data_IF_843403268380
#
_entry.id   IF_843403268380
#
_cell.length_a   1.000
_cell.length_b   1.000
_cell.length_c   1.000
_cell.angle_alpha   90.00
_cell.angle_beta   90.00
_cell.angle_gamma   90.00
#
_symmetry.space_group_name_H-M   'P 1'
#
loop_
_entity.id
_entity.type
_entity.pdbx_description
1 polymer ?
#
# COMPACT_ATOMS: atom_id res chain seq x y z
N UNK A 1 7.33 3.80 5.31
CA UNK A 1 6.64 4.92 5.12
C UNK A 1 7.21 6.31 4.85
N UNK A 2 6.72 6.89 3.92
CA UNK A 2 6.63 7.93 2.95
C UNK A 2 5.68 8.85 3.12
N UNK A 3 6.24 10.30 4.00
CA UNK A 3 5.06 11.02 3.65
C UNK A 3 5.39 12.09 3.08
N UNK A 4 4.32 12.70 2.06
CA UNK A 4 4.80 14.24 1.13
C UNK A 4 3.61 15.07 1.32
N UNK A 5 3.39 15.73 0.36
CA UNK A 5 2.16 17.13 0.36
C UNK A 5 1.25 16.47 -0.53
N UNK A 6 -0.16 16.40 -0.28
CA UNK A 6 -1.20 15.98 -0.86
C UNK A 6 -1.71 17.13 -2.16
N UNK A 7 -1.47 16.53 -3.40
CA UNK A 7 -1.13 17.34 -4.58
C UNK A 7 -2.52 17.13 -4.96
N UNK A 8 -3.01 18.13 -5.53
CA UNK A 8 -4.41 18.20 -7.08
C UNK A 8 -3.90 19.88 -7.32
N UNK A 9 -4.37 19.52 -9.11
CA UNK A 9 -4.31 20.94 -9.48
C UNK A 9 -5.77 21.53 -9.52
N UNK A 10 -5.52 23.24 -8.95
CA UNK A 10 -6.64 24.19 -9.24
C UNK A 10 -7.07 24.33 -8.35
N UNK A 11 -6.73 26.06 -7.97
CA UNK A 11 -7.44 26.86 -7.11
C UNK A 11 -7.33 26.77 -5.76
N UNK A 12 -7.37 27.85 -5.60
CA UNK A 12 -7.78 28.83 -3.81
C UNK A 12 -8.22 27.62 -2.97
N UNK A 13 -7.09 28.29 -2.06
CA UNK A 13 -7.37 28.48 -0.64
C UNK A 13 -7.54 26.99 0.30
N UNK A 14 -6.82 25.54 0.32
CA UNK A 14 -6.99 24.62 0.84
C UNK A 14 -5.23 25.14 1.21
N UNK A 15 -5.94 24.67 3.12
CA UNK A 15 -4.51 24.44 3.98
C UNK A 15 -4.33 23.16 3.75
N UNK A 16 -3.22 23.07 2.88
CA UNK A 16 -2.47 21.97 1.97
C UNK A 16 -1.99 21.19 3.25
N UNK A 17 -2.27 20.27 4.24
CA UNK A 17 -1.99 19.66 5.32
C UNK A 17 -1.18 18.51 4.70
N UNK A 18 0.16 18.37 4.99
CA UNK A 18 1.41 17.32 4.83
C UNK A 18 0.40 15.55 4.41
N UNK A 19 -0.67 15.52 4.44
CA UNK A 19 -1.45 14.31 4.99
C UNK A 19 -0.91 12.49 4.22
N UNK A 20 -0.52 12.78 2.76
CA UNK A 20 -0.23 11.61 1.89
C UNK A 20 0.82 10.79 2.36
N UNK A 21 0.54 9.86 3.06
CA UNK A 21 1.59 8.44 3.48
C UNK A 21 1.26 7.43 2.49
N UNK A 22 2.69 7.34 1.84
CA UNK A 22 3.09 5.76 1.09
C UNK A 22 3.44 4.59 2.40
N UNK A 23 3.07 3.49 1.98
CA UNK A 23 3.70 2.74 2.50
C UNK A 23 4.19 1.82 1.07
N UNK A 24 5.72 1.20 1.67
CA UNK A 24 6.55 0.57 0.85
C UNK A 24 6.93 -0.48 1.47
N UNK A 25 6.62 -2.19 1.07
CA UNK A 25 6.94 -3.21 1.54
C UNK A 25 7.93 -4.40 0.74
N UNK A 26 9.07 -4.82 1.02
CA UNK A 26 9.49 -5.10 0.04
C UNK A 26 9.34 -6.62 -0.05
N UNK A 27 8.55 -7.18 -1.04
CA UNK A 27 7.86 -8.53 -0.75
C UNK A 27 8.99 -9.70 -1.47
N UNK A 28 9.69 -8.90 -2.52
CA UNK A 28 11.01 -9.79 -3.07
C UNK A 28 12.29 -10.63 -2.10
N UNK A 29 12.66 -9.40 -1.12
CA UNK A 29 13.84 -9.25 0.07
C UNK A 29 13.24 -9.41 1.42
N UNK A 30 11.81 -10.03 1.60
CA UNK A 30 10.95 -10.24 2.83
C UNK A 30 11.44 -11.35 3.15
N UNK A 31 12.17 -11.63 4.43
CA UNK A 31 12.32 -12.78 5.19
C UNK A 31 10.67 -13.29 5.92
N UNK A 32 10.23 -12.63 6.03
CA UNK A 32 8.03 -13.02 6.40
C UNK A 32 7.57 -13.51 5.20
N UNK A 33 8.41 -13.88 4.61
CA UNK A 33 7.19 -14.38 3.32
C UNK A 33 8.09 -15.41 2.99
N UNK A 34 7.58 -16.83 2.50
CA UNK A 34 8.11 -17.73 2.09
C UNK A 34 8.03 -17.51 0.72
N UNK A 35 8.83 -18.46 -0.27
CA UNK A 35 9.21 -18.33 -2.01
C UNK A 35 7.69 -18.26 -2.21
N UNK A 36 6.94 -19.33 -2.00
CA UNK A 36 5.30 -19.41 -2.48
C UNK A 36 4.58 -18.01 -1.94
N UNK A 37 4.58 -17.99 -1.10
CA UNK A 37 3.90 -16.64 -0.64
C UNK A 37 4.34 -15.68 -1.24
N UNK A 38 5.59 -15.58 -1.67
CA UNK A 38 6.08 -14.00 -2.26
C UNK A 38 5.81 -14.56 -4.09
N UNK A 39 5.57 -15.64 -4.52
CA UNK A 39 5.59 -16.05 -6.12
C UNK A 39 3.86 -15.32 -5.87
N UNK A 40 2.98 -16.06 -5.19
CA UNK A 40 1.22 -15.48 -4.95
C UNK A 40 1.39 -14.26 -4.94
N UNK A 41 2.00 -13.11 -4.18
CA UNK A 41 2.09 -11.84 -3.46
C UNK A 41 2.02 -11.47 -5.11
N UNK A 42 3.21 -11.90 -5.70
CA UNK A 42 3.74 -11.42 -6.89
C UNK A 42 2.70 -11.34 -8.05
N UNK A 43 2.05 -12.21 -8.44
CA UNK A 43 0.91 -12.75 -8.83
C UNK A 43 -0.20 -12.23 -8.70
N UNK A 44 -0.83 -12.07 -7.41
CA UNK A 44 -2.25 -11.53 -7.34
C UNK A 44 -2.30 -9.96 -7.20
N UNK A 45 -1.14 -9.46 -6.91
CA UNK A 45 -1.04 -7.98 -6.54
C UNK A 45 -0.25 -7.37 -6.90
N UNK A 46 0.16 -8.09 -8.10
CA UNK A 46 1.44 -7.10 -9.29
C UNK A 46 1.11 -5.57 -9.94
N UNK A 47 0.00 -5.58 -9.37
CA UNK A 47 -0.51 -4.27 -10.16
C UNK A 47 -0.17 -2.83 -8.57
N UNK A 48 -0.07 -3.51 -7.84
CA UNK A 48 0.27 -2.69 -7.17
C UNK A 48 2.00 -2.71 -6.19
N UNK A 49 2.34 -4.14 -7.51
CA UNK A 49 4.52 -3.63 -7.10
C UNK A 49 4.95 -3.14 -7.88
N UNK A 50 5.70 -2.23 -7.91
CA UNK A 50 7.19 -1.76 -8.52
C UNK A 50 7.87 -3.18 -9.15
N UNK A 51 8.25 -2.88 -10.33
CA UNK A 51 9.49 -3.28 -11.08
C UNK A 51 10.74 -3.46 -9.90
N UNK A 52 10.92 -2.80 -8.84
CA UNK A 52 11.76 -2.85 -8.18
C UNK A 52 11.32 -4.54 -6.96
N UNK A 53 10.32 -4.77 -6.59
CA UNK A 53 9.93 -5.71 -5.87
C UNK A 53 9.15 -5.21 -4.65
N UNK A 54 8.78 -3.68 -4.71
CA UNK A 54 8.24 -3.37 -3.71
C UNK A 54 6.55 -3.13 -4.11
N UNK A 55 6.09 -3.45 -3.04
CA UNK A 55 4.59 -3.00 -2.59
C UNK A 55 4.30 -1.95 -1.99
N UNK A 56 3.10 -1.07 -3.01
CA UNK A 56 3.17 -0.16 -2.38
C UNK A 56 1.90 0.37 -2.40
N UNK A 57 1.68 1.78 -1.70
CA UNK A 57 0.35 1.58 -1.49
C UNK A 57 0.39 3.35 -0.64
N UNK A 58 -0.77 4.04 -1.48
CA UNK A 58 -0.61 5.25 -0.78
C UNK A 58 -2.37 5.48 -0.36
N UNK A 59 -2.19 6.35 0.45
CA UNK A 59 -3.24 6.93 1.46
C UNK A 59 -3.09 8.50 1.97
N UNK A 60 -4.13 8.93 1.26
CA UNK A 60 -4.34 10.71 1.36
C UNK A 60 -5.95 11.37 1.51
N UNK A 61 -6.86 9.98 2.10
CA UNK A 61 -7.91 9.84 2.63
C UNK A 61 -8.25 10.83 3.57
N UNK A 62 -7.26 10.61 4.80
CA UNK A 62 -7.43 11.72 5.99
C UNK A 62 -7.07 12.76 6.14
N UNK A 63 -7.64 13.58 7.46
CA UNK A 63 -7.01 15.13 7.46
C UNK A 63 -5.89 15.36 8.02
N UNK A 64 -5.32 13.92 8.57
CA UNK A 64 -3.67 13.67 9.15
C UNK A 64 -3.49 13.02 8.49
N UNK A 65 -1.70 12.83 8.89
CA UNK A 65 -0.88 11.86 8.27
C UNK A 65 -1.34 10.16 9.15
N UNK A 66 -1.38 10.38 10.89
CA UNK A 66 -1.48 9.29 11.79
C UNK A 66 -2.96 8.33 10.92
N UNK A 67 -3.81 8.74 10.62
CA UNK A 67 -5.35 8.27 9.99
C UNK A 67 -4.54 7.94 8.61
N UNK A 68 -4.07 8.49 8.01
CA UNK A 68 -3.55 8.07 6.52
C UNK A 68 -2.44 6.90 6.27
N UNK A 69 -1.66 7.06 7.71
CA UNK A 69 -1.00 5.69 7.66
C UNK A 69 -1.60 4.61 8.51
N UNK A 70 -2.37 4.68 9.48
CA UNK A 70 -3.78 3.84 9.97
C UNK A 70 -4.33 3.31 8.83
N UNK A 71 -5.13 3.84 7.59
CA UNK A 71 -5.51 3.63 6.32
C UNK A 71 -5.06 2.62 5.30
N UNK A 72 -3.54 2.73 5.48
CA UNK A 72 -2.44 2.18 4.64
C UNK A 72 -2.25 0.76 5.25
N UNK A 73 -2.37 0.63 6.90
CA UNK A 73 -2.01 -0.55 7.12
C UNK A 73 -2.91 -1.56 7.00
N UNK A 74 -4.17 -0.76 7.13
CA UNK A 74 -5.58 -1.67 6.77
C UNK A 74 -5.58 -2.11 5.82
N UNK A 75 -5.34 -1.73 4.65
CA UNK A 75 -5.45 -1.58 3.01
C UNK A 75 -4.47 -2.69 3.08
N UNK A 76 -3.38 -2.57 3.57
CA UNK A 76 -1.64 -3.62 3.22
C UNK A 76 -2.81 -5.01 3.83
N UNK A 77 -2.97 -4.50 5.25
CA UNK A 77 -3.49 -5.55 5.38
C UNK A 77 -4.50 -6.99 4.55
N UNK A 78 -5.45 -5.96 4.35
CA UNK A 78 -6.52 -6.53 3.14
C UNK A 78 -6.03 -6.78 2.33
N UNK A 79 -4.89 -6.29 1.23
CA UNK A 79 -4.61 -7.15 -0.01
C UNK A 79 -4.20 -8.00 0.09
N UNK A 80 -3.21 -8.29 1.65
CA UNK A 80 -2.29 -9.64 1.72
C UNK A 80 -3.09 -10.90 2.03
N UNK A 81 -4.25 -10.41 2.93
CA UNK A 81 -5.28 -11.36 3.14
C UNK A 81 -6.21 -12.14 2.14
N UNK A 82 -6.25 -11.14 1.40
CA UNK A 82 -7.01 -11.50 0.06
C UNK A 82 -5.71 -12.36 -1.11
N UNK A 83 -5.01 -11.95 -1.41
CA UNK A 83 -3.94 -12.65 -1.79
C UNK A 83 -3.60 -14.21 -1.04
N UNK A 84 -3.73 -14.45 0.19
CA UNK A 84 -3.13 -15.19 0.71
C UNK A 84 -4.27 -16.51 1.02
N UNK A 85 -6.16 -15.37 0.56
CA UNK A 85 -7.10 -16.40 1.25
C UNK A 85 -7.02 -17.63 -0.07
N UNK A 86 -6.91 -18.78 0.24
CA UNK A 86 -7.23 -19.85 -0.34
C UNK A 86 -8.64 -19.83 -1.47
N UNK A 87 -8.25 -19.34 -2.41
CA UNK A 87 -9.08 -19.87 -3.82
C UNK A 87 -10.24 -21.06 -3.39
N UNK A 88 -11.66 -20.53 -2.66
CA UNK A 88 -12.33 -22.25 -2.28
C UNK A 88 -12.23 -22.72 -4.15
N UNK A 89 -11.86 -23.98 -4.05
CA UNK A 89 -11.89 -24.59 -5.64
C UNK A 89 -13.21 -24.95 -5.14
N UNK A 90 -13.92 -24.53 -6.48
CA UNK A 90 -15.52 -24.44 -6.92
C UNK A 90 -15.75 -25.65 -7.83
#
# INVERSE_FOLDING_TARGET
FRTSRSGGPGGQNVNKVSSKVELRFRVNSSELLTDEEKTLVNEKLGSYITNEGYLQLICQTERNQLGNKERCIQKFYELLTKAFAKQKVR
#
